data_IF_983202715030
#
_entry.id   IF_983202715030
#
_cell.length_a   1.000
_cell.length_b   1.000
_cell.length_c   1.000
_cell.angle_alpha   90.00
_cell.angle_beta   90.00
_cell.angle_gamma   90.00
#
_symmetry.space_group_name_H-M   'P 1'
#
loop_
_entity.id
_entity.type
_entity.pdbx_description
1 polymer ?
#
# COMPACT_ATOMS: atom_id res chain seq x y z
N UNK A 1 68.40 8.07 2.12
CA UNK A 1 69.18 6.94 3.45
C UNK A 1 68.64 8.38 4.57
N UNK A 2 68.08 8.02 5.33
CA UNK A 2 67.68 7.18 6.43
C UNK A 2 67.36 7.29 7.58
N UNK A 3 66.47 6.18 8.19
CA UNK A 3 66.56 5.81 9.53
C UNK A 3 66.88 6.36 10.89
N UNK A 4 65.89 5.98 11.66
CA UNK A 4 65.64 6.69 13.08
C UNK A 4 64.96 8.13 13.20
N UNK A 5 63.74 8.17 12.99
CA UNK A 5 62.43 7.91 14.20
C UNK A 5 63.14 6.77 15.40
N UNK A 6 63.50 7.54 16.27
CA UNK A 6 63.14 6.95 17.93
C UNK A 6 62.76 8.23 18.92
N UNK A 7 61.68 7.94 19.48
CA UNK A 7 62.03 8.86 20.77
C UNK A 7 61.44 10.20 21.05
N UNK A 8 60.41 10.46 21.27
CA UNK A 8 59.59 11.16 22.11
C UNK A 8 58.14 11.46 21.40
N UNK A 9 56.97 10.51 21.79
CA UNK A 9 56.03 10.69 23.20
C UNK A 9 55.20 10.56 23.04
N UNK A 10 53.73 10.04 22.79
CA UNK A 10 53.71 8.99 23.60
C UNK A 10 52.15 8.59 23.71
N UNK A 11 51.99 7.17 24.21
CA UNK A 11 50.58 6.21 24.06
C UNK A 11 49.79 6.78 23.14
N UNK A 12 49.97 5.60 22.20
CA UNK A 12 49.58 3.67 22.51
C UNK A 12 47.55 3.95 22.13
N UNK A 13 47.65 2.93 21.21
CA UNK A 13 47.14 1.93 20.83
C UNK A 13 45.06 1.85 20.99
N UNK A 14 44.56 2.30 19.96
CA UNK A 14 43.58 1.28 19.53
C UNK A 14 43.23 1.52 18.42
N UNK A 15 43.33 0.59 17.49
CA UNK A 15 42.15 0.81 16.18
C UNK A 15 40.84 0.74 16.66
N UNK A 16 40.18 1.57 15.95
CA UNK A 16 38.94 1.50 16.37
C UNK A 16 38.26 0.11 16.19
N UNK A 17 37.68 -0.99 16.85
CA UNK A 17 36.75 -1.93 16.43
C UNK A 17 35.34 -0.96 15.73
N UNK A 18 35.29 -2.42 14.40
CA UNK A 18 33.86 -1.92 13.94
C UNK A 18 32.90 -1.00 14.75
N UNK A 19 32.26 0.19 14.29
CA UNK A 19 31.07 1.01 14.47
C UNK A 19 30.45 0.09 15.00
N UNK A 20 30.05 -0.86 16.21
CA UNK A 20 28.75 -1.76 16.60
C UNK A 20 28.04 -0.46 17.26
N UNK A 21 26.97 -0.32 15.91
CA UNK A 21 25.48 0.65 16.72
C UNK A 21 24.95 -0.16 17.48
N UNK A 22 25.02 -0.15 18.99
CA UNK A 22 24.03 -0.77 19.77
C UNK A 22 22.48 0.03 19.40
N UNK A 23 21.84 -1.03 19.11
CA UNK A 23 20.58 -0.73 18.27
C UNK A 23 19.97 -0.58 19.42
N UNK A 24 19.32 0.82 20.35
CA UNK A 24 18.45 0.88 20.64
C UNK A 24 17.04 0.37 20.50
N UNK A 25 16.97 -0.05 21.04
CA UNK A 25 15.45 -1.15 21.57
C UNK A 25 14.29 -0.10 21.74
N UNK A 26 14.15 0.82 22.16
CA UNK A 26 13.58 1.79 22.37
C UNK A 26 13.13 2.37 21.10
N UNK A 27 14.00 2.72 20.10
CA UNK A 27 13.43 3.02 18.78
C UNK A 27 13.12 1.85 17.80
N UNK A 28 12.62 1.29 18.55
CA UNK A 28 12.02 -0.07 17.69
C UNK A 28 10.14 0.17 18.93
N UNK A 29 10.32 1.79 18.84
CA UNK A 29 8.58 1.88 18.65
C UNK A 29 8.08 1.04 17.69
N UNK A 30 7.94 0.41 17.97
CA UNK A 30 6.61 -1.11 17.35
C UNK A 30 6.50 -0.24 15.18
N UNK A 31 7.15 -0.56 14.56
CA UNK A 31 6.95 -0.10 13.54
C UNK A 31 5.62 -0.44 12.95
N UNK A 32 4.81 0.48 13.25
CA UNK A 32 3.49 -0.04 12.90
C UNK A 32 3.09 -0.77 11.90
N UNK A 33 2.88 -2.02 12.54
CA UNK A 33 3.52 -3.15 11.17
C UNK A 33 3.05 -2.96 9.87
N UNK A 34 4.05 -2.78 9.08
CA UNK A 34 3.54 -2.16 7.79
C UNK A 34 2.15 -2.86 7.19
N UNK A 35 1.44 -2.36 7.49
CA UNK A 35 0.06 -2.94 7.15
C UNK A 35 0.19 -2.94 6.17
N UNK A 36 -0.45 -4.75 5.96
CA UNK A 36 -0.28 -5.47 4.40
C UNK A 36 -1.53 -4.80 4.11
N UNK A 37 -2.64 -5.43 2.86
CA UNK A 37 -3.61 -4.97 2.83
C UNK A 37 -4.20 -4.04 2.94
N UNK A 38 -5.01 -3.12 3.10
CA UNK A 38 -5.43 -2.42 3.50
C UNK A 38 -7.00 -2.61 2.97
N UNK A 39 -7.83 -2.20 3.97
CA UNK A 39 -9.66 -1.83 3.05
C UNK A 39 -9.98 -0.52 3.58
N UNK A 40 -9.88 0.42 2.40
CA UNK A 40 -10.53 1.29 2.06
C UNK A 40 -12.07 1.39 1.45
N UNK A 41 -12.82 2.45 2.36
CA UNK A 41 -14.75 2.86 2.11
C UNK A 41 -14.31 4.14 1.42
N UNK A 42 -14.42 4.38 0.19
CA UNK A 42 -14.72 5.03 -0.57
C UNK A 42 -16.43 5.45 -1.35
N UNK A 43 -16.77 6.42 -1.53
CA UNK A 43 -18.03 6.65 -2.24
C UNK A 43 -17.80 7.26 -3.65
N UNK A 44 -18.73 7.03 -4.29
CA UNK A 44 -18.56 7.37 -5.73
C UNK A 44 -19.78 8.45 -6.32
N UNK A 45 -19.64 9.35 -6.36
CA UNK A 45 -20.63 10.37 -6.78
C UNK A 45 -20.69 11.06 -8.37
N UNK A 46 -19.48 10.64 -9.18
CA UNK A 46 -19.03 10.95 -10.20
C UNK A 46 -17.71 10.62 -10.78
N UNK A 47 -17.52 10.73 -12.05
CA UNK A 47 -15.92 10.11 -13.00
C UNK A 47 -14.73 10.72 -11.69
N UNK A 48 -14.99 11.33 -11.06
CA UNK A 48 -13.82 12.52 -10.43
C UNK A 48 -13.24 11.45 -9.13
N UNK A 49 -14.29 10.66 -8.51
CA UNK A 49 -14.30 9.93 -7.61
C UNK A 49 -13.27 8.58 -7.76
N UNK A 50 -13.10 8.20 -9.16
CA UNK A 50 -12.33 6.94 -9.46
C UNK A 50 -11.24 6.95 -9.09
N UNK A 51 -10.21 8.43 -9.41
CA UNK A 51 -9.09 8.89 -9.38
C UNK A 51 -7.90 8.34 -7.50
N UNK A 52 -8.79 8.47 -6.77
CA UNK A 52 -8.16 8.31 -5.59
C UNK A 52 -8.51 6.15 -5.61
N UNK A 53 -9.63 5.66 -6.21
CA UNK A 53 -9.76 4.35 -6.18
C UNK A 53 -8.97 3.67 -6.22
N UNK A 54 -8.40 4.11 -7.77
CA UNK A 54 -7.20 3.68 -8.66
C UNK A 54 -5.66 3.32 -7.80
N UNK A 55 -5.92 4.27 -7.40
CA UNK A 55 -4.40 4.79 -6.28
C UNK A 55 -4.60 3.71 -5.72
N UNK A 56 -5.14 3.42 -4.31
CA UNK A 56 -5.41 2.35 -3.57
C UNK A 56 -5.37 0.89 -3.96
N UNK A 57 -5.64 0.49 -5.33
CA UNK A 57 -5.87 -0.61 -5.94
C UNK A 57 -4.43 -0.84 -6.39
N UNK A 58 -3.55 0.15 -7.08
CA UNK A 58 -2.79 0.07 -7.51
C UNK A 58 -1.30 -0.18 -6.18
N UNK A 59 -1.73 0.70 -5.24
CA UNK A 59 -0.88 -0.07 -3.67
C UNK A 59 -1.45 -0.95 -3.27
N UNK A 60 -2.03 -2.03 -4.16
CA UNK A 60 -2.55 -3.13 -3.02
C UNK A 60 -3.23 -3.24 -2.40
N UNK A 61 -3.99 -2.57 -2.24
CA UNK A 61 -5.57 -1.88 -1.70
C UNK A 61 -6.39 -2.77 -1.80
N UNK A 62 -7.67 -3.10 -0.47
CA UNK A 62 -9.13 -3.42 -1.08
C UNK A 62 -10.10 -2.49 -1.08
N UNK A 63 -10.92 -1.95 -2.27
CA UNK A 63 -12.12 -0.75 -2.26
C UNK A 63 -13.37 -0.98 -1.98
N UNK A 64 -13.79 -0.40 -1.33
CA UNK A 64 -15.75 -0.82 -0.96
C UNK A 64 -16.06 0.23 -1.09
N UNK A 65 -16.91 0.72 -2.03
CA UNK A 65 -17.40 1.87 -2.84
C UNK A 65 -18.98 1.78 -2.77
N UNK A 66 -19.20 3.30 -2.06
CA UNK A 66 -20.41 3.38 -1.98
C UNK A 66 -21.01 3.88 -3.28
N UNK A 67 -21.98 3.98 -3.87
CA UNK A 67 -22.49 4.45 -4.96
C UNK A 67 -23.76 5.37 -4.66
N UNK A 68 -23.45 6.57 -5.08
CA UNK A 68 -24.69 7.41 -4.51
C UNK A 68 -26.26 7.12 -5.51
N UNK A 69 -26.82 7.55 -5.11
CA UNK A 69 -27.98 6.80 -5.56
C UNK A 69 -28.27 7.82 -6.97
N UNK A 70 -27.83 8.77 -7.34
CA UNK A 70 -28.27 9.63 -8.28
C UNK A 70 -26.72 8.77 -9.41
N UNK A 71 -25.95 8.59 -9.12
CA UNK A 71 -24.99 8.09 -10.24
C UNK A 71 -25.53 6.77 -10.67
N UNK A 72 -26.06 6.08 -9.85
CA UNK A 72 -26.82 4.32 -10.36
C UNK A 72 -27.53 4.93 -11.27
N UNK A 73 -28.22 5.65 -11.75
CA UNK A 73 -29.49 5.69 -12.88
C UNK A 73 -28.72 6.66 -14.13
N UNK A 74 -27.43 6.98 -13.92
CA UNK A 74 -26.84 7.79 -14.98
C UNK A 74 -26.00 7.07 -15.76
N UNK A 75 -25.55 7.28 -17.22
CA UNK A 75 -24.26 6.70 -17.88
C UNK A 75 -22.94 6.75 -17.18
N UNK A 76 -22.57 7.51 -16.36
CA UNK A 76 -21.79 7.65 -15.25
C UNK A 76 -21.21 6.40 -14.77
N UNK A 77 -22.25 5.53 -14.30
CA UNK A 77 -21.85 4.22 -13.75
C UNK A 77 -21.64 3.13 -14.28
N UNK A 78 -21.95 3.28 -15.69
CA UNK A 78 -21.38 2.59 -16.70
C UNK A 78 -20.13 2.30 -17.53
N UNK A 79 -19.55 3.72 -17.06
CA UNK A 79 -18.17 4.35 -17.47
C UNK A 79 -17.11 4.11 -16.25
N UNK A 80 -17.76 4.41 -14.88
CA UNK A 80 -16.95 4.36 -13.66
C UNK A 80 -16.86 2.57 -13.20
N UNK A 81 -17.66 1.62 -13.80
CA UNK A 81 -17.60 0.63 -13.33
C UNK A 81 -16.31 -0.66 -14.58
N UNK A 82 -16.44 0.06 -15.77
CA UNK A 82 -16.13 -0.30 -17.01
C UNK A 82 -14.17 0.05 -16.40
N UNK A 83 -14.19 1.19 -16.25
CA UNK A 83 -13.07 1.87 -16.00
C UNK A 83 -12.06 0.92 -14.63
N UNK A 84 -12.95 0.75 -13.73
CA UNK A 84 -12.30 -0.18 -12.56
C UNK A 84 -12.28 -1.46 -12.56
N UNK A 85 -13.42 -2.11 -13.99
CA UNK A 85 -13.08 -3.38 -14.29
C UNK A 85 -11.79 -3.46 -14.97
N UNK A 86 -11.45 -2.63 -15.56
CA UNK A 86 -9.90 -2.36 -16.47
C UNK A 86 -8.69 -2.53 -15.33
N UNK A 87 -9.00 -1.85 -14.70
CA UNK A 87 -7.75 -1.70 -13.39
C UNK A 87 -7.53 -3.05 -12.38
N UNK A 88 -8.96 -3.15 -12.41
CA UNK A 88 -8.73 -4.56 -11.97
C UNK A 88 -8.42 -5.72 -12.48
N UNK A 89 -8.30 -5.79 -13.80
CA UNK A 89 -7.57 -7.37 -14.63
C UNK A 89 -6.77 -6.60 -14.89
N UNK A 90 -6.01 -5.27 -15.08
CA UNK A 90 -4.45 -4.70 -15.33
C UNK A 90 -3.57 -5.30 -13.91
N UNK A 91 -4.06 -5.20 -12.35
CA UNK A 91 -3.66 -5.63 -11.50
C UNK A 91 -3.18 -6.73 -11.50
N UNK A 92 -4.34 -7.95 -11.92
CA UNK A 92 -4.74 -9.31 -11.75
C UNK A 92 -5.33 -9.81 -10.06
N UNK A 93 -6.12 -8.55 -9.98
CA UNK A 93 -7.12 -8.49 -8.80
C UNK A 93 -8.45 -8.99 -9.30
N UNK A 94 -9.54 -8.55 -8.49
CA UNK A 94 -10.96 -8.99 -8.68
C UNK A 94 -12.11 -7.35 -8.72
N UNK A 95 -13.51 -7.36 -8.70
CA UNK A 95 -14.11 -6.84 -9.11
C UNK A 95 -16.24 -7.38 -9.14
N UNK A 96 -17.21 -6.85 -7.79
CA UNK A 96 -18.06 -7.52 -8.29
C UNK A 96 -19.13 -6.11 -7.96
N UNK A 97 -20.08 -5.73 -8.80
CA UNK A 97 -21.00 -5.09 -7.89
C UNK A 97 -21.65 -5.74 -7.08
N UNK A 98 -21.83 -5.71 -5.98
CA UNK A 98 -22.52 -5.97 -4.68
C UNK A 98 -24.11 -5.12 -4.54
N UNK A 99 -25.22 -6.06 -5.04
CA UNK A 99 -26.84 -4.93 -4.95
C UNK A 99 -26.30 -3.95 -6.20
N UNK A 100 -27.41 -2.99 -6.03
CA UNK A 100 -27.35 -1.64 -6.94
C UNK A 100 -26.24 -0.35 -6.10
N UNK A 101 -25.91 -0.52 -5.12
CA UNK A 101 -24.95 0.52 -4.69
C UNK A 101 -23.53 0.28 -3.84
N UNK A 102 -23.41 -0.77 -3.97
CA UNK A 102 -21.86 -0.87 -4.04
C UNK A 102 -20.82 -1.56 -4.44
N UNK A 103 -19.61 -1.55 -4.97
CA UNK A 103 -18.93 -2.08 -5.38
C UNK A 103 -17.23 -2.35 -4.94
N UNK A 104 -17.50 -3.47 -4.70
CA UNK A 104 -15.74 -3.95 -4.49
C UNK A 104 -15.07 -4.40 -5.19
N UNK A 105 -13.84 -3.48 -5.13
CA UNK A 105 -12.43 -3.96 -6.09
C UNK A 105 -11.29 -4.44 -5.22
N UNK A 106 -10.50 -5.95 -5.68
CA UNK A 106 -9.55 -5.96 -5.02
C UNK A 106 -8.55 -6.13 -5.78
N UNK A 107 -7.24 -5.73 -5.34
CA UNK A 107 -5.74 -5.96 -6.01
C UNK A 107 -5.35 -7.13 -5.93
N UNK A 108 -4.02 -7.48 -6.38
CA UNK A 108 -4.11 -8.85 -6.93
C UNK A 108 -3.41 -9.85 -5.70
N UNK A 109 -4.07 -11.11 -5.98
CA UNK A 109 -3.62 -11.92 -4.93
C UNK A 109 -5.02 -12.34 -4.39
N UNK A 110 -6.19 -11.27 -4.31
CA UNK A 110 -7.27 -11.40 -3.69
C UNK A 110 -8.30 -11.38 -4.65
N UNK A 111 -9.17 -12.81 -4.44
CA UNK A 111 -10.49 -12.95 -5.52
C UNK A 111 -11.75 -12.93 -4.75
N UNK A 112 -13.01 -12.08 -5.39
CA UNK A 112 -14.03 -12.65 -5.07
C UNK A 112 -15.23 -13.46 -5.13
N UNK A 113 -15.36 -14.77 -4.23
CA UNK A 113 -16.27 -15.72 -4.77
C UNK A 113 -17.43 -15.30 -4.31
N UNK A 114 -18.26 -15.59 -5.70
CA UNK A 114 -19.61 -15.09 -5.84
C UNK A 114 -20.78 -15.87 -5.49
N UNK A 115 -20.13 -17.02 -4.80
CA UNK A 115 -21.30 -17.98 -3.86
C UNK A 115 -21.00 -17.76 -2.65
N UNK A 116 -22.67 -17.17 -2.27
CA UNK A 116 -22.95 -16.38 -0.93
C UNK A 116 -22.37 -17.49 -0.27
N UNK A 117 -22.06 -17.27 1.36
CA UNK A 117 -22.20 -18.04 2.72
C UNK A 117 -23.73 -18.34 2.81
N UNK A 118 -24.11 -19.51 3.26
CA UNK A 118 -25.32 -19.82 3.63
C UNK A 118 -26.02 -21.00 2.84
#
# INVERSE_FOLDING_TARGET
MGLMDRLVGGQGSRSEPADYIELDIEDFEASDAETGTQVHVAKIDSQRDVAPIKDAIYDGDIVIADIAPRATRDRTMERVSAELQQVAQEVGGDIVQKDDDQLVITAAGVSIDRKRLG
#
